data_IF_423525295697
#
_entry.id   IF_423525295697
#
_cell.length_a   1.000
_cell.length_b   1.000
_cell.length_c   1.000
_cell.angle_alpha   90.00
_cell.angle_beta   90.00
_cell.angle_gamma   90.00
#
_symmetry.space_group_name_H-M   'P 1'
#
loop_
_entity.id
_entity.type
_entity.pdbx_description
1 polymer ?
#
# COMPACT_ATOMS: atom_id res chain seq x y z
N UNK A 1 34.15 -53.17 -43.30
CA UNK A 1 32.32 -52.55 -43.47
C UNK A 1 32.47 -51.47 -42.72
N UNK A 2 32.27 -50.62 -43.15
CA UNK A 2 31.84 -49.26 -42.20
C UNK A 2 30.29 -49.63 -41.51
N UNK A 3 30.00 -49.24 -40.45
CA UNK A 3 28.60 -48.19 -40.08
C UNK A 3 28.61 -47.58 -38.77
N UNK A 4 28.73 -46.22 -39.66
CA UNK A 4 28.30 -44.99 -38.60
C UNK A 4 27.20 -44.98 -37.98
N UNK A 5 26.65 -44.85 -36.61
CA UNK A 5 25.20 -44.54 -36.30
C UNK A 5 25.19 -43.06 -35.76
N UNK A 6 24.61 -42.14 -36.75
CA UNK A 6 24.54 -40.89 -36.87
C UNK A 6 23.52 -40.92 -35.88
N UNK A 7 23.36 -40.46 -34.38
CA UNK A 7 22.38 -40.13 -33.78
C UNK A 7 22.01 -38.58 -33.53
N UNK A 8 20.93 -38.47 -34.12
CA UNK A 8 19.81 -37.22 -34.55
C UNK A 8 19.83 -36.18 -32.66
N UNK A 9 20.55 -35.42 -32.33
CA UNK A 9 20.25 -34.37 -31.56
C UNK A 9 19.47 -33.78 -31.95
N UNK A 10 17.77 -34.03 -31.07
CA UNK A 10 17.09 -33.08 -30.99
C UNK A 10 17.18 -31.89 -29.78
N UNK A 11 17.55 -31.01 -30.23
CA UNK A 11 17.51 -29.85 -29.83
C UNK A 11 15.97 -28.92 -29.45
N UNK A 12 15.43 -29.21 -28.57
CA UNK A 12 14.31 -28.70 -28.01
C UNK A 12 14.65 -27.37 -27.24
N UNK A 13 14.49 -26.71 -28.13
CA UNK A 13 14.57 -24.90 -27.74
C UNK A 13 13.32 -24.69 -26.90
N UNK A 14 13.56 -25.08 -25.20
CA UNK A 14 12.74 -23.88 -24.66
C UNK A 14 12.55 -22.56 -24.84
N UNK A 15 12.02 -22.29 -25.67
CA UNK A 15 11.84 -20.50 -25.33
C UNK A 15 11.18 -20.57 -24.30
N UNK A 16 11.72 -19.79 -23.09
CA UNK A 16 11.52 -19.35 -21.70
C UNK A 16 10.52 -18.17 -21.91
N UNK A 17 9.00 -17.76 -22.26
CA UNK A 17 8.65 -16.61 -22.11
C UNK A 17 8.44 -16.40 -20.61
N UNK A 18 9.57 -14.84 -20.70
CA UNK A 18 9.70 -14.15 -19.75
C UNK A 18 8.40 -13.47 -19.42
N UNK A 19 6.98 -14.35 -19.12
CA UNK A 19 6.12 -13.11 -18.72
C UNK A 19 6.52 -12.00 -17.65
N UNK A 20 6.71 -11.14 -18.25
CA UNK A 20 6.70 -10.26 -17.60
C UNK A 20 5.05 -9.84 -16.58
N UNK A 21 4.88 -10.08 -15.61
CA UNK A 21 3.60 -9.64 -14.85
C UNK A 21 3.78 -8.36 -14.46
N UNK A 22 3.30 -8.00 -15.23
CA UNK A 22 2.83 -6.37 -15.32
C UNK A 22 2.06 -5.97 -14.19
N UNK A 23 2.05 -6.18 -12.91
CA UNK A 23 1.67 -6.05 -11.52
C UNK A 23 0.69 -4.57 -12.07
N UNK A 24 -0.17 -4.80 -12.35
CA UNK A 24 -1.42 -3.55 -12.47
C UNK A 24 -1.11 -2.43 -11.03
N UNK A 25 -0.45 -1.08 -11.11
CA UNK A 25 -0.32 -0.89 -9.62
C UNK A 25 -2.18 -0.93 -8.85
N UNK A 26 -2.00 -1.54 -7.75
CA UNK A 26 -3.61 -1.49 -6.75
C UNK A 26 -3.87 -0.88 -6.42
N UNK A 27 -3.41 0.71 -6.91
CA UNK A 27 -4.27 2.26 -6.72
C UNK A 27 -3.49 2.74 -7.88
N UNK A 28 -4.45 3.74 -8.51
CA UNK A 28 -4.37 4.63 -9.65
C UNK A 28 -3.43 5.53 -9.68
N UNK A 29 -3.11 6.12 -10.50
CA UNK A 29 -2.35 7.01 -9.61
C UNK A 29 -2.76 8.37 -9.46
N UNK A 30 -3.68 8.94 -10.57
CA UNK A 30 -4.79 9.80 -9.87
C UNK A 30 -5.27 9.91 -8.45
N UNK A 31 -5.57 8.41 -7.85
CA UNK A 31 -6.00 8.27 -6.31
C UNK A 31 -4.66 8.34 -5.67
N UNK A 32 -3.66 8.01 -6.07
CA UNK A 32 -1.77 7.93 -5.39
C UNK A 32 -1.80 9.61 -5.32
N UNK A 33 -2.13 10.30 -5.97
CA UNK A 33 -1.86 11.90 -6.32
C UNK A 33 -2.51 12.53 -5.14
N UNK A 34 -4.10 12.27 -5.32
CA UNK A 34 -4.92 13.09 -4.26
C UNK A 34 -4.53 12.63 -2.96
N UNK A 35 -4.22 11.14 -2.74
CA UNK A 35 -3.68 10.64 -1.70
C UNK A 35 -2.51 11.21 -1.07
N UNK A 36 -1.45 11.83 -1.54
CA UNK A 36 -0.82 12.43 -1.09
C UNK A 36 -0.56 13.60 -1.16
N UNK A 37 -1.62 14.36 -1.63
CA UNK A 37 -2.14 15.75 -1.56
C UNK A 37 -3.12 16.35 -0.41
N UNK A 38 -3.45 15.07 0.18
CA UNK A 38 -4.33 14.97 1.38
C UNK A 38 -4.01 14.24 2.74
N UNK A 39 -3.45 14.66 3.27
CA UNK A 39 -2.71 14.41 4.34
C UNK A 39 -3.73 13.46 5.67
N UNK A 40 -4.93 13.21 5.12
CA UNK A 40 -5.94 11.69 6.04
C UNK A 40 -6.04 10.28 4.52
N UNK A 41 -5.64 10.76 3.63
CA UNK A 41 -5.74 9.50 2.97
C UNK A 41 -4.57 8.55 3.29
N UNK A 42 -5.02 7.47 2.39
CA UNK A 42 -4.09 6.13 2.59
C UNK A 42 -3.26 6.02 1.32
N UNK A 43 -2.30 5.86 0.75
CA UNK A 43 -1.39 4.96 0.10
C UNK A 43 -1.06 3.90 -0.37
N UNK A 44 -1.26 2.86 -1.33
CA UNK A 44 -0.03 1.73 -1.34
C UNK A 44 1.52 1.95 -2.12
N UNK A 45 2.62 1.75 -1.48
CA UNK A 45 3.88 2.47 -2.14
C UNK A 45 4.99 1.21 -1.14
N UNK A 46 6.04 1.20 -1.67
CA UNK A 46 7.27 0.41 -1.02
C UNK A 46 8.25 1.27 -0.15
N UNK A 47 8.43 0.58 0.71
CA UNK A 47 9.47 1.44 1.40
C UNK A 47 10.99 0.26 1.80
N UNK A 48 11.90 1.07 1.39
CA UNK A 48 13.00 0.01 1.39
C UNK A 48 13.86 0.75 2.33
N UNK A 49 14.40 0.15 3.46
CA UNK A 49 15.52 0.67 4.47
C UNK A 49 16.99 0.27 3.43
N UNK A 50 17.72 0.99 2.97
CA UNK A 50 19.18 1.41 2.53
C UNK A 50 20.13 0.67 2.96
N UNK A 51 19.88 0.45 4.88
CA UNK A 51 21.19 -0.02 5.28
C UNK A 51 21.10 -1.35 5.25
N UNK A 52 19.78 -2.16 5.15
CA UNK A 52 19.89 -3.64 5.21
C UNK A 52 19.23 -4.14 4.16
N UNK A 53 18.81 -3.31 3.01
CA UNK A 53 17.90 -4.04 2.33
C UNK A 53 16.40 -4.34 1.94
N UNK A 54 16.09 -4.27 3.32
CA UNK A 54 14.88 -4.90 3.62
C UNK A 54 13.84 -3.97 3.14
N UNK A 55 13.15 -4.54 2.94
CA UNK A 55 11.78 -3.88 1.48
C UNK A 55 10.39 -4.17 2.01
N UNK A 56 9.30 -3.49 2.31
CA UNK A 56 8.34 -3.76 2.68
C UNK A 56 7.14 -2.60 1.70
N UNK A 57 6.13 -3.62 1.10
CA UNK A 57 5.14 -2.62 0.03
C UNK A 57 3.76 -2.94 1.12
N UNK A 58 3.28 -1.79 0.97
CA UNK A 58 1.91 -1.90 1.80
C UNK A 58 1.36 -0.30 1.95
N UNK A 59 0.17 -0.28 2.55
CA UNK A 59 -0.70 1.00 2.84
C UNK A 59 -0.46 1.51 3.61
N UNK A 60 -0.66 2.59 3.89
CA UNK A 60 -0.21 3.53 5.39
C UNK A 60 -0.94 5.47 4.59
N UNK A 61 -1.33 5.79 5.62
CA UNK A 61 -1.46 7.53 5.82
C UNK A 61 -0.57 8.13 5.30
N UNK A 62 -0.80 9.26 4.16
CA UNK A 62 0.15 9.52 3.00
C UNK A 62 0.99 10.69 4.18
N UNK A 63 0.42 10.85 5.26
CA UNK A 63 1.12 12.01 6.65
C UNK A 63 2.13 11.55 7.30
N UNK A 64 2.35 10.03 7.02
CA UNK A 64 3.29 8.98 7.73
C UNK A 64 4.50 9.26 6.16
N UNK A 65 4.04 9.18 5.39
CA UNK A 65 5.24 9.16 4.34
C UNK A 65 5.68 10.26 4.03
N UNK A 66 5.05 11.39 4.37
CA UNK A 66 5.38 12.86 4.41
C UNK A 66 6.44 13.10 5.57
N UNK A 67 5.98 12.60 6.62
CA UNK A 67 6.55 13.30 7.98
C UNK A 67 8.39 12.37 7.37
N UNK A 68 8.14 11.16 7.09
CA UNK A 68 9.23 10.07 6.43
C UNK A 68 10.28 11.12 5.88
N UNK A 69 9.57 11.49 5.02
CA UNK A 69 10.66 12.76 4.24
C UNK A 69 11.35 13.82 4.28
N UNK A 70 10.26 14.35 5.58
CA UNK A 70 10.69 15.59 6.38
C UNK A 70 11.82 15.23 7.64
N UNK A 71 11.84 14.07 7.52
CA UNK A 71 12.97 13.45 8.79
C UNK A 71 14.20 13.00 7.64
N UNK A 72 14.02 12.51 6.66
CA UNK A 72 14.87 11.87 5.55
C UNK A 72 16.01 13.04 5.10
N UNK A 73 15.27 14.27 4.69
CA UNK A 73 15.95 15.14 4.12
C UNK A 73 16.24 16.59 4.91
N UNK A 74 15.11 16.42 5.99
CA UNK A 74 15.82 17.66 6.94
C UNK A 74 14.76 18.34 6.26
N UNK A 75 13.51 18.56 6.03
CA UNK A 75 13.14 19.54 5.74
C UNK A 75 11.91 19.78 6.38
N UNK A 76 11.72 21.19 6.93
CA UNK A 76 10.73 21.82 7.72
C UNK A 76 9.38 21.46 7.52
N UNK A 77 8.03 22.19 8.26
CA UNK A 77 7.22 21.65 8.02
C UNK A 77 6.42 23.42 7.85
N UNK A 78 7.42 24.40 7.07
CA UNK A 78 6.43 25.11 6.60
C UNK A 78 5.10 25.35 5.05
N UNK A 79 4.55 25.59 4.79
CA UNK A 79 3.66 25.28 3.65
C UNK A 79 4.68 25.27 2.82
N UNK A 80 5.59 25.92 2.22
CA UNK A 80 6.20 25.85 1.09
C UNK A 80 7.50 24.40 1.01
N UNK A 81 7.70 23.85 1.89
CA UNK A 81 8.39 23.31 2.39
C UNK A 81 7.79 21.91 2.21
N UNK A 82 6.51 21.67 3.09
CA UNK A 82 5.41 20.97 3.02
C UNK A 82 5.14 20.77 1.32
N UNK A 83 5.19 21.29 0.40
CA UNK A 83 5.09 21.52 -1.56
C UNK A 83 6.20 20.63 -1.83
N UNK A 84 7.13 21.22 -0.92
CA UNK A 84 8.73 20.35 -1.50
C UNK A 84 8.05 18.68 -1.16
N UNK A 85 8.03 18.71 0.30
CA UNK A 85 7.90 16.67 0.19
C UNK A 85 6.92 16.37 -0.96
N UNK A 86 5.42 17.23 -0.90
CA UNK A 86 4.70 16.71 -1.68
C UNK A 86 5.11 16.07 -3.42
N UNK A 87 6.04 17.17 -3.78
CA UNK A 87 6.55 16.89 -4.92
C UNK A 87 7.71 16.11 -5.01
N UNK A 88 8.44 15.90 -4.04
CA UNK A 88 9.47 14.52 -3.99
C UNK A 88 8.71 13.59 -4.03
N UNK A 89 7.74 13.29 -3.08
CA UNK A 89 7.11 11.79 -3.49
C UNK A 89 6.45 11.49 -4.75
N UNK A 90 5.94 12.80 -5.41
CA UNK A 90 5.03 12.71 -6.25
C UNK A 90 5.81 12.30 -8.27
N UNK A 91 7.13 12.07 -7.57
CA UNK A 91 8.47 12.65 -8.36
C UNK A 91 8.61 10.72 -8.49
N UNK A 92 8.53 9.84 -7.69
CA UNK A 92 8.72 8.35 -7.85
C UNK A 92 7.54 8.10 -8.22
N UNK A 93 7.66 7.76 -9.94
CA UNK A 93 6.42 6.88 -10.51
C UNK A 93 6.27 5.59 -10.04
N UNK A 94 6.91 5.10 -10.00
CA UNK A 94 7.09 3.23 -8.87
C UNK A 94 6.76 3.52 -7.57
N UNK A 95 6.63 4.44 -7.05
CA UNK A 95 6.12 4.76 -5.71
C UNK A 95 7.03 3.70 -4.84
N UNK A 96 8.19 3.66 -4.70
CA UNK A 96 9.48 3.08 -3.96
C UNK A 96 9.80 4.41 -3.58
N UNK A 97 10.41 3.97 -2.37
CA UNK A 97 10.81 5.10 -1.63
C UNK A 97 12.09 4.10 -0.85
N UNK A 98 12.85 4.98 -0.65
CA UNK A 98 14.38 4.48 -0.76
C UNK A 98 14.84 5.74 1.06
N UNK A 99 15.07 5.05 1.81
CA UNK A 99 15.09 5.57 3.50
C UNK A 99 16.93 5.52 4.09
N UNK A 100 17.57 6.33 4.36
CA UNK A 100 18.98 5.61 5.11
C UNK A 100 18.70 6.04 6.55
N UNK A 101 17.57 6.93 6.80
CA UNK A 101 17.35 7.22 8.19
C UNK A 101 16.40 6.60 8.87
N UNK A 102 16.51 5.25 9.75
CA UNK A 102 15.91 4.74 10.80
C UNK A 102 14.73 5.10 11.46
N UNK A 103 14.73 6.50 11.58
CA UNK A 103 13.72 7.61 12.10
C UNK A 103 12.92 8.09 10.97
N UNK A 104 13.43 8.36 10.34
CA UNK A 104 11.84 8.28 8.72
C UNK A 104 11.31 6.64 8.64
N UNK A 105 11.85 5.97 8.22
CA UNK A 105 11.38 4.59 8.42
C UNK A 105 10.18 4.41 9.53
N UNK A 106 10.72 4.67 10.62
CA UNK A 106 10.20 4.00 12.04
C UNK A 106 8.84 5.02 11.80
N UNK A 107 8.51 6.31 11.38
CA UNK A 107 7.83 7.42 10.53
C UNK A 107 6.34 6.14 10.09
N UNK A 108 6.51 5.37 9.28
CA UNK A 108 5.57 4.64 8.31
C UNK A 108 5.10 3.46 9.18
N UNK A 109 4.06 3.32 10.01
CA UNK A 109 3.44 2.09 10.73
C UNK A 109 3.13 1.47 10.00
N UNK A 110 3.30 0.30 9.36
CA UNK A 110 2.36 -0.58 8.67
C UNK A 110 1.99 -1.35 9.61
N UNK A 111 0.95 -1.03 10.21
CA UNK A 111 0.48 -1.83 12.17
C UNK A 111 -0.05 -3.33 11.70
N UNK A 112 -0.23 -3.24 10.47
CA UNK A 112 -0.47 -4.82 9.63
C UNK A 112 0.11 -5.71 9.50
N UNK A 113 -0.15 -7.24 9.21
CA UNK A 113 0.11 -8.84 8.79
C UNK A 113 -0.15 -8.58 7.36
N UNK A 114 0.06 -9.16 6.29
CA UNK A 114 -0.91 -9.90 5.32
C UNK A 114 -1.64 -10.42 5.22
N UNK A 115 -1.69 -11.24 6.88
CA UNK A 115 -2.76 -12.19 7.08
C UNK A 115 -4.15 -11.55 7.52
N UNK A 116 -3.70 -10.42 8.09
CA UNK A 116 -4.62 -9.15 8.29
C UNK A 116 -5.68 -8.17 7.11
N UNK A 117 -4.67 -8.26 6.06
CA UNK A 117 -5.01 -7.70 5.06
C UNK A 117 -6.09 -9.18 3.98
N UNK A 118 -5.53 -10.21 3.77
CA UNK A 118 -6.28 -11.36 3.45
C UNK A 118 -7.24 -11.26 3.87
N UNK A 119 -7.77 -11.04 5.49
CA UNK A 119 -8.63 -11.36 6.03
C UNK A 119 -9.51 -10.09 6.04
N UNK A 120 -9.10 -8.96 5.91
CA UNK A 120 -9.89 -7.54 5.14
C UNK A 120 -10.56 -8.07 3.73
N UNK A 121 -10.02 -8.42 2.87
CA UNK A 121 -10.24 -8.86 1.79
C UNK A 121 -11.53 -9.86 1.38
N UNK A 122 -11.43 -10.94 2.39
CA UNK A 122 -12.13 -11.73 2.73
C UNK A 122 -13.77 -11.40 3.32
N UNK A 123 -13.61 -10.43 4.45
CA UNK A 123 -14.93 -9.81 4.28
C UNK A 123 -15.51 -9.06 3.32
N UNK A 124 -14.87 -8.29 2.47
CA UNK A 124 -15.48 -7.68 1.15
C UNK A 124 -16.11 -8.14 0.35
N UNK A 125 -14.92 -9.43 -0.03
CA UNK A 125 -15.68 -10.34 -0.94
C UNK A 125 -16.65 -10.91 -1.74
N UNK A 126 -17.99 -10.73 -0.77
CA UNK A 126 -19.23 -10.89 -1.01
C UNK A 126 -20.12 -9.81 -1.61
N UNK A 127 -19.17 -8.36 -1.59
CA UNK A 127 -20.29 -6.78 -1.28
C UNK A 127 -19.56 -6.56 -2.71
N UNK A 128 -20.93 -5.77 -3.45
CA UNK A 128 -20.98 -5.35 -4.49
C UNK A 128 -20.06 -3.82 -3.67
N UNK A 129 -19.77 -2.87 -4.76
CA UNK A 129 -18.96 -1.61 -4.33
C UNK A 129 -20.02 -0.56 -4.18
N UNK A 130 -21.30 -0.59 -4.67
CA UNK A 130 -22.40 0.15 -4.32
C UNK A 130 -22.41 -0.60 -2.35
N UNK A 131 -22.55 -1.34 -2.06
CA UNK A 131 -23.08 -2.10 -0.90
C UNK A 131 -21.63 -1.64 0.27
N UNK A 132 -20.54 -1.41 -0.38
CA UNK A 132 -19.90 -0.79 0.29
C UNK A 132 -19.66 0.41 0.26
N UNK A 133 -19.80 1.44 -0.60
CA UNK A 133 -20.75 2.72 -0.31
C UNK A 133 -21.32 2.91 0.67
N UNK A 134 -22.71 2.34 0.35
CA UNK A 134 -23.69 2.39 1.56
C UNK A 134 -23.45 2.32 2.56
N UNK A 135 -22.49 1.13 3.20
CA UNK A 135 -22.18 0.61 4.54
C UNK A 135 -21.16 1.56 5.01
N UNK A 136 -20.00 1.93 4.42
CA UNK A 136 -19.31 3.14 4.72
C UNK A 136 -20.13 4.17 5.27
N UNK A 137 -21.01 4.75 4.20
CA UNK A 137 -21.82 5.91 4.43
C UNK A 137 -22.96 6.28 5.23
N UNK A 138 -23.66 4.51 5.82
CA UNK A 138 -24.73 4.42 6.34
C UNK A 138 -24.42 4.49 8.18
N UNK A 139 -23.18 3.91 8.09
CA UNK A 139 -22.68 3.80 9.34
C UNK A 139 -21.47 4.65 10.09
N UNK A 140 -21.03 5.10 8.82
CA UNK A 140 -19.59 6.07 9.25
C UNK A 140 -18.83 5.37 9.88
N UNK A 141 -18.73 3.77 10.16
CA UNK A 141 -17.68 3.20 11.35
C UNK A 141 -17.78 1.83 10.80
N UNK A 142 -16.83 1.17 10.52
CA UNK A 142 -16.82 -0.13 10.11
C UNK A 142 -16.89 -0.75 11.79
N UNK A 143 -17.66 -0.30 12.56
CA UNK A 143 -17.38 -0.50 13.62
C UNK A 143 -18.56 -2.02 13.82
N UNK A 144 -19.57 -2.35 12.95
CA UNK A 144 -19.88 -3.79 12.72
C UNK A 144 -19.13 -4.96 12.33
N UNK A 145 -18.01 -4.18 11.63
CA UNK A 145 -16.89 -5.28 11.45
C UNK A 145 -15.65 -5.51 12.30
N UNK A 146 -16.05 -4.08 13.37
CA UNK A 146 -15.17 -4.75 14.21
C UNK A 146 -15.93 -5.46 15.68
N UNK A 147 -15.55 -7.11 15.64
CA UNK A 147 -15.82 -7.85 16.09
C UNK A 147 -15.39 -6.97 17.10
N UNK A 148 -15.74 -6.81 18.54
CA UNK A 148 -15.59 -6.69 19.90
C UNK A 148 -14.49 -7.19 20.36
N UNK A 149 -12.89 -6.56 19.79
CA UNK A 149 -12.10 -6.36 20.73
C UNK A 149 -11.96 -6.19 21.78
N UNK A 150 -11.91 -6.29 22.82
CA UNK A 150 -10.80 -6.13 24.31
C UNK A 150 -9.90 -6.51 23.58
N UNK A 151 -9.22 -5.38 22.83
CA UNK A 151 -7.69 -5.87 22.10
C UNK A 151 -7.12 -4.41 21.91
N UNK A 152 -5.72 -4.03 22.35
CA UNK A 152 -4.80 -3.46 22.48
C UNK A 152 -5.13 -2.17 21.01
N UNK A 153 -4.53 -0.81 21.29
CA UNK A 153 -4.28 -0.08 20.10
C UNK A 153 -3.87 -0.43 19.11
N UNK A 154 -3.10 -1.41 19.14
CA UNK A 154 -1.95 -1.71 18.13
C UNK A 154 -3.05 -2.58 16.82
N UNK A 155 -3.97 -3.32 17.71
CA UNK A 155 -4.57 -4.35 17.17
C UNK A 155 -6.52 -3.74 16.32
N UNK A 156 -6.55 -2.63 16.69
CA UNK A 156 -6.98 -1.44 16.27
C UNK A 156 -6.62 -1.04 15.08
N UNK A 157 -5.70 -0.45 15.09
CA UNK A 157 -4.93 0.26 13.91
C UNK A 157 -4.70 -0.78 12.81
N UNK A 158 -4.08 -1.80 13.21
CA UNK A 158 -4.06 -3.06 12.32
C UNK A 158 -5.15 -3.17 11.32
N UNK A 159 -6.18 -3.71 12.24
CA UNK A 159 -7.73 -4.00 11.54
C UNK A 159 -8.51 -2.83 10.82
N UNK A 160 -8.00 -1.93 10.99
CA UNK A 160 -8.27 -0.21 10.33
C UNK A 160 -7.74 -0.08 8.82
N UNK A 161 -6.54 -0.33 9.13
CA UNK A 161 -5.23 -0.23 8.09
C UNK A 161 -5.49 -1.29 7.14
N UNK A 162 -5.63 -2.23 7.47
CA UNK A 162 -5.67 -3.46 6.78
C UNK A 162 -7.53 -4.00 5.71
N UNK A 163 -8.56 -3.03 6.47
CA UNK A 163 -9.64 -2.86 5.86
C UNK A 163 -9.49 -1.81 5.17
N UNK A 164 -8.79 -0.55 5.37
CA UNK A 164 -8.69 0.53 4.33
C UNK A 164 -6.98 0.29 2.88
N UNK A 165 -6.43 -1.16 3.49
CA UNK A 165 -5.28 -1.46 2.32
C UNK A 165 -6.73 -1.80 1.36
N UNK A 166 -7.92 -3.41 2.33
CA UNK A 166 -8.36 -4.24 0.89
C UNK A 166 -9.36 -3.50 0.51
N UNK A 167 -9.81 -1.77 0.74
CA UNK A 167 -10.87 -1.50 -0.20
C UNK A 167 -9.91 -0.47 -0.93
N UNK A 168 -8.48 0.24 -1.27
CA UNK A 168 -7.96 0.52 -2.37
C UNK A 168 -7.83 -0.12 -3.16
N UNK A 169 -6.96 -1.45 -2.63
CA UNK A 169 -6.80 -2.66 -3.99
C UNK A 169 -8.14 -2.84 -5.15
N UNK A 170 -8.98 -2.42 -4.35
CA UNK A 170 -10.18 -2.85 -4.46
C UNK A 170 -10.89 -1.32 -6.17
N UNK A 171 -9.91 -0.37 -5.73
CA UNK A 171 -10.02 0.88 -6.76
C UNK A 171 -10.70 2.06 -6.12
N UNK A 172 -11.01 1.72 -4.49
CA UNK A 172 -11.62 2.92 -4.00
C UNK A 172 -10.64 3.88 -3.52
N UNK A 173 -10.96 5.26 -3.65
CA UNK A 173 -9.95 6.35 -2.43
C UNK A 173 -10.34 6.34 -1.36
N UNK A 174 -9.58 5.87 -0.18
CA UNK A 174 -10.06 5.55 1.38
C UNK A 174 -8.82 6.56 1.98
N UNK A 175 -9.54 6.86 3.51
CA UNK A 175 -8.95 7.41 4.57
C UNK A 175 -9.49 7.09 5.52
N UNK A 176 -9.32 8.01 6.70
CA UNK A 176 -9.64 8.00 7.96
C UNK A 176 -9.91 9.65 8.35
N UNK A 177 -11.22 9.89 9.21
CA UNK A 177 -11.28 10.94 9.58
C UNK A 177 -10.43 11.48 10.79
N UNK A 178 -10.30 12.64 10.85
CA UNK A 178 -8.99 13.35 11.75
C UNK A 178 -9.59 13.23 13.10
N UNK A 179 -10.57 13.02 13.85
CA UNK A 179 -10.81 13.24 15.08
C UNK A 179 -11.69 11.75 15.49
N UNK A 180 -12.28 10.87 14.37
CA UNK A 180 -13.61 10.21 14.33
C UNK A 180 -12.76 8.24 14.26
N UNK A 181 -11.66 8.53 13.68
CA UNK A 181 -10.81 7.10 13.06
C UNK A 181 -12.10 6.59 12.44
N UNK A 182 -12.75 7.36 11.96
CA UNK A 182 -14.43 6.89 11.15
C UNK A 182 -13.32 6.35 9.33
N UNK A 183 -13.39 5.17 8.62
CA UNK A 183 -13.12 5.13 7.85
C UNK A 183 -14.18 6.21 6.61
N UNK A 184 -13.51 6.12 5.74
CA UNK A 184 -14.15 6.68 4.22
C UNK A 184 -14.09 6.41 3.15
N UNK A 185 -14.76 6.23 2.06
CA UNK A 185 -14.41 5.99 0.90
C UNK A 185 -14.95 7.00 -0.34
N UNK A 186 -14.25 7.38 -1.42
CA UNK A 186 -14.42 7.70 -2.65
C UNK A 186 -14.41 6.88 -3.88
#
# INVERSE_FOLDING_TARGET
MQTSSLKSLVFCLFAAMTGTAISVPLQTESSFKSAVENSSEYAIFTVIDDRTGHSRTGCACTNFLRGAFHIEYEIGYTSEESKKVVTLILSHTDRTYHFTNPKAIANIPFYYSEKDVETARSRLEGMSNQQLREFVSSKGDLESLRQTASGSMENHNARRDSTICALIERGFSAGTGDRTDRIWIK
#
